data_IF_738477919738
#
_entry.id   IF_738477919738
#
_cell.length_a   1.000
_cell.length_b   1.000
_cell.length_c   1.000
_cell.angle_alpha   90.00
_cell.angle_beta   90.00
_cell.angle_gamma   90.00
#
_symmetry.space_group_name_H-M   'P 1'
#
loop_
_entity.id
_entity.type
_entity.pdbx_description
1 polymer ?
#
# COMPACT_ATOMS: atom_id res chain seq x y z
N UNK A 1 104.16 21.65 6.16
CA UNK A 1 105.31 20.44 5.82
C UNK A 1 104.32 19.04 5.70
N UNK A 2 103.90 18.40 4.61
CA UNK A 2 103.52 16.86 3.73
C UNK A 2 103.66 15.93 5.33
N UNK A 3 103.16 15.16 5.40
CA UNK A 3 102.16 14.52 4.70
C UNK A 3 101.21 13.10 5.07
N UNK A 4 100.54 12.86 4.05
CA UNK A 4 99.16 11.65 4.39
C UNK A 4 99.82 10.45 5.32
N UNK A 5 98.73 9.53 5.45
CA UNK A 5 98.10 8.26 5.18
C UNK A 5 96.86 7.60 5.88
N UNK A 6 96.90 6.78 4.50
CA UNK A 6 95.67 6.19 4.38
C UNK A 6 95.27 5.07 4.97
N UNK A 7 94.47 4.85 5.88
CA UNK A 7 93.73 3.06 6.45
C UNK A 7 92.50 3.16 5.71
N UNK A 8 92.36 1.65 5.34
CA UNK A 8 91.24 1.26 4.80
C UNK A 8 90.94 0.08 5.86
N UNK A 9 89.16 0.03 6.40
CA UNK A 9 88.15 -0.61 7.27
C UNK A 9 86.97 -0.35 6.92
N UNK A 10 86.83 -1.65 6.81
CA UNK A 10 85.36 -2.11 5.57
C UNK A 10 83.81 -2.13 5.65
N UNK A 11 83.43 -1.32 4.83
CA UNK A 11 81.52 -1.95 4.30
C UNK A 11 81.04 -2.84 5.66
N UNK A 12 79.89 -2.24 6.20
CA UNK A 12 78.83 -2.73 6.51
C UNK A 12 77.49 -2.12 5.88
N UNK A 13 76.87 -2.72 5.17
CA UNK A 13 75.72 -2.05 4.47
C UNK A 13 74.48 -2.76 6.16
N UNK A 14 74.11 -1.83 6.69
CA UNK A 14 73.30 -1.57 7.57
C UNK A 14 71.85 -0.87 6.27
N UNK A 15 71.21 -2.36 5.78
CA UNK A 15 69.91 -2.13 4.78
C UNK A 15 68.99 -1.44 5.94
N UNK A 16 67.93 -0.11 6.05
CA UNK A 16 67.06 0.12 6.65
C UNK A 16 65.71 -0.46 5.77
N UNK A 17 65.46 -1.79 6.20
CA UNK A 17 64.15 -1.84 6.01
C UNK A 17 62.96 -0.97 7.15
N UNK A 18 62.44 0.06 6.24
CA UNK A 18 61.14 0.79 6.62
C UNK A 18 60.39 -0.37 6.09
N UNK A 19 60.22 -0.88 7.16
CA UNK A 19 58.98 -1.79 7.83
C UNK A 19 57.54 -1.22 6.67
N UNK A 20 56.88 -1.18 6.01
CA UNK A 20 55.08 -1.51 5.78
C UNK A 20 54.93 -2.25 6.60
N UNK A 21 54.36 -1.81 8.08
CA UNK A 21 53.53 -2.72 8.89
C UNK A 21 52.46 -3.18 7.87
N UNK A 22 52.50 -4.20 7.35
CA UNK A 22 51.31 -4.52 6.59
C UNK A 22 50.29 -4.66 7.77
N UNK A 23 49.59 -3.97 8.27
CA UNK A 23 48.35 -4.61 9.49
C UNK A 23 47.67 -5.44 8.22
N UNK A 24 47.92 -6.48 8.39
CA UNK A 24 47.06 -7.57 8.51
C UNK A 24 45.37 -7.21 8.29
N UNK A 25 44.79 -7.04 7.95
CA UNK A 25 43.10 -6.88 8.29
C UNK A 25 42.90 -7.95 8.48
N UNK A 26 42.65 -7.86 10.33
CA UNK A 26 42.50 -8.81 11.51
C UNK A 26 40.98 -8.06 11.75
N UNK A 27 40.16 -8.26 10.60
CA UNK A 27 38.78 -7.57 11.05
C UNK A 27 37.56 -8.12 10.10
N UNK A 28 37.46 -8.86 9.50
CA UNK A 28 36.92 -10.05 8.37
C UNK A 28 36.94 -11.14 8.67
N UNK A 29 35.90 -11.57 9.31
CA UNK A 29 35.67 -12.85 9.87
C UNK A 29 35.02 -13.44 8.23
N UNK A 30 35.84 -14.81 8.03
CA UNK A 30 35.25 -15.53 6.86
C UNK A 30 34.06 -16.10 7.22
N UNK A 31 33.35 -16.74 5.91
CA UNK A 31 31.69 -17.51 6.39
C UNK A 31 31.72 -17.82 4.61
N UNK A 32 30.95 -19.10 4.91
CA UNK A 32 30.16 -19.74 3.52
C UNK A 32 28.56 -19.31 3.60
N UNK A 33 27.97 -19.03 4.61
CA UNK A 33 26.58 -18.90 5.18
C UNK A 33 26.61 -17.68 6.11
N UNK A 34 25.19 -16.94 6.15
CA UNK A 34 25.00 -16.59 7.52
C UNK A 34 25.10 -16.80 8.83
N UNK A 35 24.95 -17.96 9.13
CA UNK A 35 24.76 -18.95 10.05
C UNK A 35 26.42 -19.23 10.88
N UNK A 36 27.02 -18.67 9.75
CA UNK A 36 28.77 -18.68 10.72
C UNK A 36 29.11 -17.09 10.86
N UNK A 37 28.47 -16.35 10.94
CA UNK A 37 28.21 -14.91 10.66
C UNK A 37 27.45 -14.93 12.39
N UNK A 38 27.55 -14.48 13.46
CA UNK A 38 27.76 -14.19 14.45
C UNK A 38 26.53 -13.05 14.59
N UNK A 39 26.13 -12.68 15.52
CA UNK A 39 24.35 -12.01 16.00
C UNK A 39 24.55 -10.52 14.80
N UNK A 40 24.04 -9.73 14.39
CA UNK A 40 24.23 -8.33 13.83
C UNK A 40 25.28 -8.59 12.72
N UNK A 41 25.52 -9.78 11.72
CA UNK A 41 26.17 -9.64 10.96
C UNK A 41 25.78 -10.79 9.49
N UNK A 42 25.98 -11.04 8.61
CA UNK A 42 25.48 -11.08 7.30
C UNK A 42 26.91 -11.65 6.39
N UNK A 43 26.83 -12.90 5.70
CA UNK A 43 28.04 -13.24 4.70
C UNK A 43 27.67 -12.79 4.01
N UNK A 44 29.03 -11.98 3.07
CA UNK A 44 28.79 -10.92 1.76
C UNK A 44 30.23 -11.34 1.39
N UNK A 45 30.45 -11.90 -0.18
CA UNK A 45 31.34 -11.90 -0.89
C UNK A 45 32.85 -12.78 0.38
N UNK A 46 32.26 -14.17 1.07
CA UNK A 46 32.72 -14.31 2.13
C UNK A 46 33.59 -14.06 3.55
N UNK A 47 32.74 -12.67 3.73
CA UNK A 47 33.06 -11.94 4.62
C UNK A 47 31.64 -12.18 5.74
N UNK A 48 31.74 -11.96 7.02
CA UNK A 48 30.88 -11.12 7.68
C UNK A 48 31.01 -9.79 7.66
N UNK A 49 30.02 -9.19 7.50
CA UNK A 49 29.71 -7.81 7.47
C UNK A 49 28.62 -7.55 8.42
N UNK A 50 28.26 -6.37 8.95
CA UNK A 50 27.64 -5.78 9.69
C UNK A 50 26.02 -5.80 8.65
N UNK A 51 24.85 -6.30 9.03
CA UNK A 51 23.71 -6.31 8.57
C UNK A 51 23.36 -5.19 8.54
N UNK A 52 23.27 -4.41 7.74
CA UNK A 52 22.45 -3.48 7.12
C UNK A 52 21.58 -3.36 6.36
N UNK A 53 20.74 -4.95 7.00
CA UNK A 53 19.11 -4.59 6.60
C UNK A 53 18.20 -4.38 7.45
N UNK A 54 17.15 -3.26 7.45
CA UNK A 54 16.62 -2.80 8.62
C UNK A 54 15.71 -4.77 8.59
N UNK A 55 15.64 -4.62 10.54
CA UNK A 55 14.45 -5.78 11.02
C UNK A 55 12.88 -5.56 9.95
N UNK A 56 12.29 -6.60 9.12
CA UNK A 56 11.31 -6.48 8.51
C UNK A 56 11.57 -6.69 7.17
N UNK A 57 12.80 -5.56 6.63
CA UNK A 57 13.54 -5.66 5.54
C UNK A 57 14.41 -6.99 5.41
N UNK A 58 14.61 -7.53 3.57
CA UNK A 58 15.40 -8.51 3.07
C UNK A 58 14.31 -9.64 2.04
N UNK A 59 12.88 -9.22 2.03
CA UNK A 59 11.90 -10.31 1.13
C UNK A 59 12.35 -9.81 -0.29
N UNK A 60 12.40 -10.17 -1.02
CA UNK A 60 12.81 -10.23 -2.60
C UNK A 60 11.84 -11.08 -3.37
N UNK A 61 11.29 -10.46 -4.83
CA UNK A 61 10.36 -10.97 -5.68
C UNK A 61 10.60 -10.55 -6.82
N UNK A 62 10.34 -10.89 -8.02
CA UNK A 62 10.35 -10.81 -9.31
C UNK A 62 11.66 -11.19 -9.50
N UNK A 63 12.71 -10.77 -10.96
CA UNK A 63 13.81 -11.19 -10.97
C UNK A 63 14.78 -9.77 -11.12
N UNK A 64 15.89 -10.47 -9.71
CA UNK A 64 16.48 -9.71 -9.57
C UNK A 64 18.17 -9.69 -10.57
N UNK A 65 17.98 -9.34 -11.81
CA UNK A 65 18.58 -9.32 -12.87
C UNK A 65 19.68 -8.21 -12.83
N UNK A 66 21.06 -8.12 -13.44
CA UNK A 66 22.18 -6.35 -13.11
C UNK A 66 21.20 -5.45 -14.21
N UNK A 67 20.24 -5.71 -14.75
CA UNK A 67 19.22 -4.83 -15.39
C UNK A 67 18.41 -4.68 -14.96
N UNK A 68 17.83 -5.41 -14.12
CA UNK A 68 16.58 -5.07 -13.32
C UNK A 68 16.49 -3.69 -13.32
N UNK A 69 14.62 -3.70 -13.08
CA UNK A 69 13.96 -2.26 -12.63
C UNK A 69 13.37 -2.53 -11.00
N UNK A 70 14.07 -1.68 -10.48
CA UNK A 70 14.02 -1.90 -8.96
C UNK A 70 12.75 -1.48 -8.34
N UNK A 71 11.89 -2.04 -7.80
CA UNK A 71 11.03 -1.31 -7.01
C UNK A 71 10.98 -1.83 -5.42
N UNK A 72 10.68 -0.91 -4.48
CA UNK A 72 9.73 -1.64 -3.02
C UNK A 72 8.67 -1.61 -2.57
N UNK A 73 8.74 -2.56 -1.62
CA UNK A 73 7.51 -2.26 -0.82
C UNK A 73 7.55 -1.94 0.40
N UNK A 74 7.24 -0.90 1.04
CA UNK A 74 6.97 -1.08 2.82
C UNK A 74 5.27 -0.80 3.07
N UNK A 75 5.39 -2.22 4.04
CA UNK A 75 3.86 -2.55 3.51
C UNK A 75 3.89 -2.71 5.22
N UNK A 76 2.49 -2.38 5.97
CA UNK A 76 2.31 -2.87 7.51
C UNK A 76 1.83 -4.82 7.38
N UNK A 77 2.80 -5.52 7.10
CA UNK A 77 2.35 -7.14 6.83
C UNK A 77 1.60 -7.35 8.24
N UNK A 78 2.68 -7.35 9.76
CA UNK A 78 2.35 -7.20 10.83
C UNK A 78 2.16 -6.46 11.32
N UNK A 79 1.08 -5.50 11.39
CA UNK A 79 0.55 -4.80 12.45
C UNK A 79 -0.06 -5.46 13.63
N UNK A 80 0.83 -4.84 15.01
CA UNK A 80 0.07 -5.63 16.00
C UNK A 80 0.84 -7.08 16.18
N UNK A 81 1.82 -7.28 15.56
CA UNK A 81 2.44 -8.62 15.40
C UNK A 81 1.83 -9.63 15.10
N UNK A 82 1.06 -9.36 14.35
CA UNK A 82 0.05 -11.00 13.64
C UNK A 82 0.05 -10.44 12.13
N UNK A 83 0.22 -11.50 11.26
CA UNK A 83 0.18 -11.39 10.12
C UNK A 83 -1.24 -10.47 9.41
N UNK A 84 -1.84 -9.50 8.94
CA UNK A 84 -2.84 -8.72 8.22
C UNK A 84 -3.60 -9.38 7.53
N UNK A 85 -4.48 -10.25 7.03
CA UNK A 85 -4.97 -11.12 5.64
C UNK A 85 -5.13 -10.22 4.35
N UNK A 86 -5.58 -8.61 5.04
CA UNK A 86 -6.11 -7.95 4.18
C UNK A 86 -4.47 -7.26 3.01
N UNK A 87 -3.66 -6.78 3.77
CA UNK A 87 -2.01 -6.70 3.60
C UNK A 87 -1.49 -7.79 3.03
N UNK A 88 -1.44 -9.23 3.00
CA UNK A 88 -1.09 -10.33 2.81
C UNK A 88 -1.60 -10.84 1.15
N UNK A 89 -2.76 -10.10 1.07
CA UNK A 89 -3.41 -10.54 -0.01
C UNK A 89 -3.18 -8.89 -0.87
N UNK A 90 -2.95 -7.60 -0.65
CA UNK A 90 -2.57 -7.02 -1.51
C UNK A 90 -0.85 -7.84 -1.75
N UNK A 91 -0.29 -7.82 -1.00
CA UNK A 91 1.44 -8.33 -1.45
C UNK A 91 1.31 -9.45 -2.07
N UNK A 92 0.13 -10.57 -2.25
CA UNK A 92 -0.33 -11.27 -3.14
C UNK A 92 -0.76 -10.72 -4.39
N UNK A 93 -0.98 -9.96 -4.82
CA UNK A 93 -1.50 -9.20 -5.63
C UNK A 93 -0.69 -8.61 -6.49
N UNK A 94 0.75 -8.00 -5.51
CA UNK A 94 1.66 -7.12 -6.12
C UNK A 94 2.49 -8.55 -6.93
N UNK A 95 2.44 -9.36 -6.30
CA UNK A 95 3.66 -10.93 -6.81
C UNK A 95 3.35 -10.95 -7.80
N UNK A 96 1.75 -11.57 -7.62
CA UNK A 96 1.11 -11.84 -9.18
C UNK A 96 1.33 -11.27 -10.11
N UNK A 97 1.42 -9.53 -9.83
CA UNK A 97 1.27 -8.68 -11.31
C UNK A 97 2.70 -8.95 -12.12
N UNK A 98 3.50 -8.68 -10.65
CA UNK A 98 4.89 -8.73 -11.17
C UNK A 98 5.47 -10.09 -12.10
N UNK A 99 4.90 -11.09 -11.90
CA UNK A 99 5.92 -12.40 -12.07
C UNK A 99 4.95 -12.42 -13.49
N UNK A 100 3.71 -12.22 -13.93
CA UNK A 100 3.21 -11.78 -15.19
C UNK A 100 4.03 -11.14 -16.08
N UNK A 101 4.08 -9.73 -15.40
CA UNK A 101 4.57 -8.55 -16.39
C UNK A 101 6.41 -9.29 -16.80
N UNK A 102 7.15 -10.11 -15.54
CA UNK A 102 8.13 -10.25 -15.94
C UNK A 102 8.46 -11.68 -16.69
N UNK A 103 7.15 -12.08 -16.89
CA UNK A 103 6.67 -13.64 -17.80
C UNK A 103 6.85 -13.00 -19.42
N UNK A 104 6.19 -12.07 -19.63
CA UNK A 104 5.87 -11.24 -20.87
C UNK A 104 7.02 -10.40 -20.98
N UNK A 105 8.37 -10.49 -20.55
CA UNK A 105 10.10 -9.39 -21.18
C UNK A 105 9.95 -8.40 -20.28
N UNK A 106 8.93 -7.99 -19.37
CA UNK A 106 9.39 -6.72 -18.12
C UNK A 106 9.04 -5.09 -19.43
N UNK A 107 9.99 -4.71 -19.13
CA UNK A 107 9.94 -3.14 -19.89
C UNK A 107 11.57 -3.15 -20.62
N UNK A 108 11.40 -2.89 -21.89
CA UNK A 108 12.54 -2.72 -22.89
C UNK A 108 13.54 -4.02 -22.54
N UNK A 109 13.15 -4.90 -22.53
CA UNK A 109 14.04 -6.08 -21.99
C UNK A 109 14.71 -5.87 -20.73
N UNK A 110 14.08 -5.07 -19.70
CA UNK A 110 14.00 -5.27 -18.16
C UNK A 110 13.21 -6.13 -17.49
N UNK A 111 13.88 -7.14 -16.57
CA UNK A 111 12.54 -7.20 -15.44
C UNK A 111 12.32 -6.03 -14.63
N UNK A 112 11.16 -6.46 -13.54
CA UNK A 112 11.26 -5.96 -12.31
C UNK A 112 11.62 -6.81 -11.33
N UNK A 113 11.83 -6.31 -9.88
CA UNK A 113 12.38 -6.89 -8.87
C UNK A 113 11.58 -6.10 -7.77
N UNK A 114 11.02 -6.78 -6.83
CA UNK A 114 10.78 -6.27 -5.30
C UNK A 114 10.97 -6.44 -4.38
N UNK A 115 11.85 -5.36 -3.91
CA UNK A 115 12.42 -5.65 -2.25
C UNK A 115 11.24 -5.48 -1.40
N UNK A 116 11.05 -6.14 -0.61
CA UNK A 116 9.53 -5.82 0.45
C UNK A 116 10.48 -5.43 1.96
N UNK A 117 9.59 -4.69 2.97
CA UNK A 117 10.06 -4.18 4.01
C UNK A 117 8.22 -4.47 4.55
N UNK A 118 8.42 -5.36 5.75
CA UNK A 118 7.06 -4.92 6.83
C UNK A 118 7.66 -3.80 7.88
N UNK A 119 6.34 -2.97 7.63
CA UNK A 119 6.61 -1.87 8.46
C UNK A 119 6.16 -1.90 10.12
N UNK A 120 5.05 -3.47 10.26
CA UNK A 120 4.18 -3.64 11.26
C UNK A 120 3.43 -2.09 11.58
N UNK A 121 2.81 -1.40 10.65
CA UNK A 121 2.33 -0.07 10.80
C UNK A 121 3.26 0.53 11.84
N UNK A 122 3.97 0.93 11.45
CA UNK A 122 4.77 1.82 12.25
C UNK A 122 5.75 2.98 10.89
N UNK A 123 5.14 4.28 11.25
CA UNK A 123 5.15 4.91 10.32
C UNK A 123 7.01 5.41 10.36
N UNK A 124 7.92 5.77 12.25
CA UNK A 124 8.80 5.70 11.64
C UNK A 124 10.00 4.74 11.62
N UNK A 125 9.44 3.34 11.51
CA UNK A 125 10.02 2.67 10.70
C UNK A 125 9.85 2.29 9.42
N UNK A 126 8.96 2.94 8.92
CA UNK A 126 8.94 2.87 7.65
C UNK A 126 9.85 3.73 6.80
N UNK A 127 9.62 4.88 7.71
CA UNK A 127 10.51 6.19 6.74
C UNK A 127 12.67 5.99 7.08
N UNK A 128 12.71 4.72 8.26
CA UNK A 128 14.02 4.41 8.69
C UNK A 128 14.01 3.35 6.88
N UNK A 129 13.11 2.74 6.59
CA UNK A 129 12.90 1.45 5.60
C UNK A 129 12.93 2.08 4.18
N UNK A 130 12.24 3.05 4.21
CA UNK A 130 12.12 3.93 2.81
C UNK A 130 13.67 3.97 2.31
N UNK A 131 13.69 4.98 3.56
CA UNK A 131 15.41 5.79 3.29
C UNK A 131 16.59 4.40 2.54
N UNK A 132 16.06 3.29 3.68
CA UNK A 132 17.26 2.24 2.91
C UNK A 132 17.26 1.51 1.82
N UNK A 133 15.73 1.35 1.54
CA UNK A 133 15.33 1.13 -0.06
C UNK A 133 15.86 1.68 -1.02
N UNK A 134 15.64 3.07 -0.72
CA UNK A 134 16.27 4.41 -1.56
C UNK A 134 17.87 3.72 -2.35
N UNK A 135 18.66 4.10 -0.61
CA UNK A 135 19.59 4.29 -0.79
C UNK A 135 20.61 2.71 -0.88
N UNK A 136 20.22 1.64 -0.56
CA UNK A 136 20.86 0.49 -0.79
C UNK A 136 20.33 -0.62 -1.65
N UNK A 137 19.14 0.03 -2.44
CA UNK A 137 18.29 -1.02 -3.09
C UNK A 137 18.25 0.00 -4.71
N UNK A 138 18.79 1.33 -4.39
CA UNK A 138 18.28 2.43 -5.48
C UNK A 138 16.59 2.09 -6.05
N UNK A 139 15.91 2.48 -5.37
CA UNK A 139 14.73 1.90 -5.98
C UNK A 139 14.02 2.87 -6.28
N UNK A 140 13.07 2.99 -7.40
CA UNK A 140 12.44 4.42 -8.55
C UNK A 140 11.09 4.44 -7.75
N UNK A 141 10.70 3.12 -7.45
CA UNK A 141 9.23 3.57 -6.94
C UNK A 141 9.18 2.33 -5.33
N UNK A 142 8.52 3.17 -4.58
CA UNK A 142 7.78 2.56 -3.30
C UNK A 142 6.40 2.58 -3.55
N UNK A 143 6.02 1.31 -3.21
CA UNK A 143 4.69 0.93 -3.29
C UNK A 143 4.26 1.11 -1.27
N UNK A 144 3.45 1.39 -1.32
CA UNK A 144 2.76 1.78 0.46
C UNK A 144 1.36 1.53 0.56
N UNK A 145 1.38 1.18 1.90
CA UNK A 145 -0.01 0.94 2.69
C UNK A 145 -0.85 1.72 3.36
N UNK A 146 -1.40 2.19 3.87
CA UNK A 146 -2.28 3.22 4.86
C UNK A 146 -1.75 4.51 4.61
N UNK A 147 -2.94 5.54 5.06
CA UNK A 147 -2.61 6.63 4.32
C UNK A 147 -2.31 7.45 5.32
N UNK A 148 -1.74 7.42 6.52
CA UNK A 148 -0.25 7.98 7.39
C UNK A 148 1.20 7.51 7.08
N UNK A 149 0.88 5.98 6.88
CA UNK A 149 2.13 5.51 6.10
C UNK A 149 2.78 6.06 4.85
N UNK A 150 1.81 6.47 4.04
CA UNK A 150 1.72 7.13 2.27
C UNK A 150 2.60 8.38 2.59
N UNK A 151 2.02 9.16 3.74
CA UNK A 151 2.44 10.31 3.92
C UNK A 151 3.77 10.59 4.22
N UNK A 152 3.99 9.80 5.40
CA UNK A 152 5.40 9.91 5.80
C UNK A 152 6.75 9.33 4.86
N UNK A 153 6.06 8.30 4.29
CA UNK A 153 7.12 7.71 3.48
C UNK A 153 7.33 8.75 2.26
N UNK A 154 6.54 9.82 1.53
CA UNK A 154 6.43 11.00 0.71
C UNK A 154 7.57 11.66 1.12
N UNK A 155 7.54 12.25 2.26
CA UNK A 155 8.64 12.99 3.14
C UNK A 155 10.00 12.39 2.55
N UNK A 156 10.41 11.30 2.39
CA UNK A 156 11.77 10.32 2.16
C UNK A 156 11.62 10.81 0.84
N UNK A 157 10.70 10.05 0.03
CA UNK A 157 10.94 9.59 -1.15
C UNK A 157 10.86 10.69 -2.75
N UNK A 158 10.03 11.59 -2.67
CA UNK A 158 10.29 13.08 -2.88
C UNK A 158 11.04 13.42 -3.48
N UNK A 159 12.03 13.96 -2.14
CA UNK A 159 13.12 14.58 -2.17
C UNK A 159 14.62 14.12 -3.08
N UNK A 160 13.95 12.80 -3.20
CA UNK A 160 15.09 11.28 -3.95
C UNK A 160 14.58 11.14 -5.36
N UNK A 161 13.19 11.80 -5.57
CA UNK A 161 12.59 11.50 -6.97
C UNK A 161 12.13 10.21 -7.13
N UNK A 162 11.45 9.32 -6.05
CA UNK A 162 11.24 8.21 -6.19
C UNK A 162 10.00 8.43 -6.25
N UNK A 163 8.94 7.82 -7.34
CA UNK A 163 7.60 7.84 -7.20
C UNK A 163 7.18 6.89 -5.68
N UNK A 164 5.79 7.36 -5.34
CA UNK A 164 4.75 6.82 -4.47
C UNK A 164 3.97 6.22 -4.84
N UNK A 165 3.75 4.51 -5.06
CA UNK A 165 2.32 4.03 -5.63
C UNK A 165 1.32 3.40 -4.67
N UNK A 166 0.32 3.78 -4.20
CA UNK A 166 -0.63 3.17 -3.26
C UNK A 166 -1.71 2.49 -3.44
N UNK A 167 -2.31 1.59 -3.28
CA UNK A 167 -3.41 0.84 -3.88
C UNK A 167 -4.40 0.83 -2.26
N UNK A 168 -4.20 1.10 -1.41
CA UNK A 168 -5.10 1.11 -0.43
C UNK A 168 -5.14 2.54 0.76
N UNK A 169 -4.30 3.79 0.05
CA UNK A 169 -4.52 4.96 1.07
C UNK A 169 -5.47 5.78 0.60
N UNK A 170 -6.27 6.03 1.06
CA UNK A 170 -7.55 6.60 0.86
C UNK A 170 -8.16 8.19 1.20
N UNK A 171 -6.75 8.58 2.16
CA UNK A 171 -7.14 9.97 3.06
C UNK A 171 -6.90 10.87 1.90
N UNK A 172 -7.64 12.16 2.19
CA UNK A 172 -7.60 13.26 1.07
C UNK A 172 -6.72 14.11 1.39
N UNK A 173 -5.96 14.24 2.31
CA UNK A 173 -4.70 14.42 2.75
C UNK A 173 -4.02 14.40 1.71
N UNK A 174 -4.06 13.30 0.58
CA UNK A 174 -2.90 12.69 0.02
C UNK A 174 -3.25 13.71 -1.43
N UNK A 175 -4.04 14.28 -1.80
CA UNK A 175 -4.44 14.69 -3.02
C UNK A 175 -3.73 15.78 -2.76
N UNK A 176 -3.57 16.88 -1.43
CA UNK A 176 -3.38 18.11 -1.56
C UNK A 176 -1.64 18.11 -1.06
N UNK A 177 -0.79 17.39 -1.11
CA UNK A 177 0.50 17.05 -0.89
C UNK A 177 1.24 17.76 -1.84
N UNK A 178 2.33 18.19 -1.29
CA UNK A 178 3.18 19.46 -2.53
C UNK A 178 4.50 17.80 -2.56
N UNK A 179 4.19 17.52 -3.86
CA UNK A 179 4.88 16.07 -3.81
C UNK A 179 5.69 16.16 -5.21
N UNK A 180 5.52 17.45 -6.09
CA UNK A 180 6.09 17.52 -7.24
C UNK A 180 7.78 17.10 -7.66
N UNK A 181 8.62 18.10 -6.65
CA UNK A 181 9.75 18.40 -6.34
C UNK A 181 10.62 19.07 -7.57
N UNK A 182 9.48 20.01 -8.38
CA UNK A 182 10.39 21.10 -9.12
C UNK A 182 9.72 20.20 -10.66
N UNK A 183 9.85 18.70 -10.80
CA UNK A 183 8.98 18.20 -12.16
C UNK A 183 7.90 19.40 -12.66
N UNK A 184 7.14 18.50 -13.44
CA UNK A 184 5.78 18.62 -13.97
C UNK A 184 4.53 17.74 -13.08
N UNK A 185 4.98 16.66 -12.86
CA UNK A 185 3.76 15.73 -12.67
C UNK A 185 4.18 15.39 -10.45
N UNK A 186 2.99 14.84 -10.27
CA UNK A 186 3.37 14.77 -8.67
C UNK A 186 4.12 13.30 -8.54
N UNK A 187 4.52 13.12 -7.53
CA UNK A 187 5.15 11.84 -7.36
C UNK A 187 4.48 11.29 -6.10
N UNK A 188 3.53 11.06 -6.02
CA UNK A 188 2.31 10.43 -4.91
C UNK A 188 1.27 9.86 -6.21
N UNK A 189 1.23 8.84 -6.27
CA UNK A 189 -0.14 8.29 -7.19
C UNK A 189 -0.81 7.05 -5.95
N UNK A 190 -2.42 6.90 -6.77
CA UNK A 190 -2.83 6.10 -6.09
C UNK A 190 -3.42 5.61 -6.73
N UNK A 191 -3.64 4.06 -6.93
CA UNK A 191 -4.53 3.23 -7.43
C UNK A 191 -6.17 2.76 -6.65
N UNK A 192 -5.90 3.56 -5.43
CA UNK A 192 -6.83 3.58 -4.02
C UNK A 192 -8.11 4.96 -4.52
N UNK A 193 -9.30 4.48 -4.69
CA UNK A 193 -9.62 6.07 -4.89
C UNK A 193 -9.79 7.01 -3.22
N UNK A 194 -10.23 8.21 -3.38
CA UNK A 194 -10.10 9.55 -2.31
C UNK A 194 -11.55 9.09 -0.96
N UNK A 195 -11.32 9.02 0.14
CA UNK A 195 -12.27 9.05 0.71
C UNK A 195 -13.23 9.98 0.42
N UNK A 196 -12.85 11.58 -0.08
CA UNK A 196 -13.94 12.18 -0.49
C UNK A 196 -14.96 12.28 -1.19
N UNK A 197 -14.77 10.41 -2.41
CA UNK A 197 -15.63 9.95 -3.44
C UNK A 197 -16.27 9.26 -2.13
N UNK A 198 -15.69 7.93 -1.40
CA UNK A 198 -16.34 6.77 -0.73
C UNK A 198 -16.99 7.86 0.66
N UNK A 199 -16.70 8.52 1.36
CA UNK A 199 -17.71 9.15 2.45
C UNK A 199 -18.90 10.19 1.81
N UNK A 200 -18.90 10.91 0.68
CA UNK A 200 -19.81 11.18 -0.34
C UNK A 200 -20.41 9.95 -1.09
N UNK A 201 -20.57 9.17 -1.08
CA UNK A 201 -21.18 7.93 -1.26
C UNK A 201 -22.05 7.15 -0.07
N UNK A 202 -21.22 7.01 0.48
CA UNK A 202 -21.74 6.57 2.39
C UNK A 202 -22.51 7.71 2.29
N UNK A 203 -22.65 9.10 2.79
CA UNK A 203 -23.21 9.80 3.29
C UNK A 203 -24.70 9.30 2.30
N UNK A 204 -24.35 9.93 0.70
CA UNK A 204 -25.90 9.75 0.05
C UNK A 204 -26.70 8.71 0.50
N UNK A 205 -26.30 7.51 0.37
CA UNK A 205 -26.40 5.79 0.24
C UNK A 205 -27.16 5.84 2.20
N UNK A 206 -26.91 7.10 3.29
CA UNK A 206 -27.83 6.95 4.54
C UNK A 206 -29.06 8.17 4.38
N UNK A 207 -28.79 9.20 3.24
CA UNK A 207 -29.25 10.07 2.93
C UNK A 207 -30.67 9.53 2.03
N UNK A 208 -30.16 9.15 0.99
CA UNK A 208 -30.78 9.16 -0.20
C UNK A 208 -31.32 7.90 -0.08
N UNK A 209 -31.19 6.84 0.14
CA UNK A 209 -31.32 5.17 0.19
C UNK A 209 -33.09 4.76 -0.65
N UNK A 210 -33.04 4.78 -1.52
CA UNK A 210 -34.24 4.37 -2.27
C UNK A 210 -34.91 2.85 -1.73
N UNK A 211 -34.08 1.91 -1.30
CA UNK A 211 -33.78 0.50 -0.77
C UNK A 211 -35.09 0.34 0.87
N UNK A 212 -35.26 1.57 1.41
CA UNK A 212 -35.61 1.92 2.96
C UNK A 212 -34.70 1.56 4.09
N UNK A 213 -33.33 0.68 3.46
CA UNK A 213 -32.76 0.52 4.72
C UNK A 213 -32.33 1.37 5.99
N UNK A 214 -32.12 2.44 5.51
CA UNK A 214 -32.26 3.68 6.71
C UNK A 214 -32.98 4.33 7.13
N UNK A 215 -34.21 3.86 6.77
CA UNK A 215 -35.60 4.49 7.33
C UNK A 215 -35.36 4.68 8.58
N UNK A 216 -35.81 5.84 9.72
CA UNK A 216 -35.93 5.99 10.91
C UNK A 216 -34.39 6.44 11.28
N UNK A 217 -33.13 5.90 10.70
CA UNK A 217 -31.57 6.52 11.57
C UNK A 217 -32.23 8.07 11.11
N UNK A 218 -31.63 8.66 12.54
CA UNK A 218 -31.75 10.09 12.84
C UNK A 218 -30.75 10.54 13.57
N UNK A 219 -29.99 9.53 14.72
CA UNK A 219 -28.92 9.76 15.45
C UNK A 219 -27.66 9.10 15.02
N UNK A 220 -26.42 9.43 14.58
CA UNK A 220 -25.59 8.42 13.75
C UNK A 220 -24.36 8.87 14.89
N UNK A 221 -23.89 7.68 15.59
CA UNK A 221 -22.31 7.96 16.23
C UNK A 221 -21.60 7.55 14.55
N UNK A 222 -20.27 8.36 14.85
CA UNK A 222 -19.21 8.32 13.31
C UNK A 222 -18.37 7.79 14.90
N UNK A 223 -17.38 6.53 14.61
CA UNK A 223 -16.13 6.28 15.28
C UNK A 223 -14.95 5.89 14.40
N UNK A 224 -13.87 6.88 14.64
CA UNK A 224 -13.15 6.68 13.89
C UNK A 224 -11.42 6.97 14.43
N UNK A 225 -10.73 5.92 13.69
CA UNK A 225 -9.10 5.82 13.83
C UNK A 225 -8.72 7.55 14.16
N UNK A 226 -8.24 7.54 15.28
CA UNK A 226 -7.02 9.24 14.80
C UNK A 226 -6.47 8.98 14.34
N UNK A 227 -5.84 8.91 12.90
CA UNK A 227 -4.79 8.68 11.84
C UNK A 227 -5.51 9.81 10.51
N UNK A 228 -4.29 9.78 9.84
CA UNK A 228 -4.85 10.47 8.36
C UNK A 228 -5.90 10.16 7.61
N UNK A 229 -6.52 8.49 7.88
CA UNK A 229 -7.51 7.51 7.68
C UNK A 229 -8.65 8.32 8.43
N UNK A 230 -8.97 7.61 9.11
CA UNK A 230 -10.29 8.03 10.05
C UNK A 230 -10.20 9.56 9.93
N UNK A 231 -9.49 10.43 10.34
CA UNK A 231 -9.72 11.78 10.23
C UNK A 231 -10.35 12.58 8.62
N UNK A 232 -9.85 11.94 7.68
CA UNK A 232 -9.81 12.00 6.11
C UNK A 232 -11.29 11.65 6.22
N UNK A 233 -11.68 10.80 5.93
CA UNK A 233 -13.14 9.78 5.84
C UNK A 233 -13.86 10.54 6.75
N UNK A 234 -14.16 10.65 7.87
CA UNK A 234 -15.04 11.22 9.53
C UNK A 234 -15.28 12.24 9.12
N UNK A 235 -14.20 13.33 8.52
CA UNK A 235 -14.65 14.79 8.33
C UNK A 235 -15.45 15.11 6.80
N UNK A 236 -15.65 14.18 6.31
CA UNK A 236 -16.47 13.99 5.04
C UNK A 236 -17.44 13.58 5.32
N UNK A 237 -17.81 12.51 6.24
CA UNK A 237 -19.00 12.19 6.57
C UNK A 237 -19.88 12.70 7.32
N UNK A 238 -18.86 14.05 8.66
CA UNK A 238 -19.58 14.90 9.05
C UNK A 238 -20.42 16.24 8.68
N UNK A 239 -19.30 16.56 7.77
CA UNK A 239 -19.87 17.92 6.43
C UNK A 239 -21.23 17.10 6.29
N UNK A 240 -21.08 16.09 5.76
CA UNK A 240 -22.03 15.98 4.78
C UNK A 240 -23.64 15.41 5.41
N UNK A 241 -23.05 14.81 6.55
CA UNK A 241 -24.54 14.29 7.48
C UNK A 241 -24.93 15.38 8.18
N UNK A 242 -24.09 16.47 8.97
CA UNK A 242 -24.83 16.95 10.13
C UNK A 242 -25.97 17.87 9.57
N UNK A 243 -26.19 18.23 8.52
CA UNK A 243 -27.31 19.09 8.31
C UNK A 243 -28.78 18.10 8.16
N UNK A 244 -28.86 17.40 8.29
CA UNK A 244 -29.80 16.16 7.97
C UNK A 244 -30.20 15.11 9.43
N UNK A 245 -28.79 14.74 9.68
CA UNK A 245 -28.77 14.12 10.95
C UNK A 245 -28.09 14.57 12.28
N UNK A 246 -28.50 13.82 13.41
CA UNK A 246 -28.21 14.64 14.60
C UNK A 246 -26.80 13.53 14.84
N UNK A 247 -25.43 14.25 14.35
CA UNK A 247 -24.02 13.14 14.69
C UNK A 247 -23.14 13.30 15.52
N UNK A 248 -22.90 12.45 16.11
CA UNK A 248 -21.89 12.22 17.01
C UNK A 248 -20.42 11.73 16.60
N UNK A 249 -19.24 12.42 16.79
CA UNK A 249 -17.90 12.13 15.82
C UNK A 249 -17.14 11.63 17.43
N UNK A 250 -16.23 10.27 17.58
CA UNK A 250 -15.62 9.94 18.40
C UNK A 250 -14.61 8.96 17.73
N UNK A 251 -13.11 9.77 18.24
CA UNK A 251 -12.27 9.24 17.45
C UNK A 251 -11.49 8.25 18.88
N UNK A 252 -10.85 7.17 18.16
CA UNK A 252 -9.95 6.46 19.21
C UNK A 252 -8.45 6.25 18.42
N UNK A 253 -7.74 5.71 19.06
CA UNK A 253 -6.46 5.25 19.33
C UNK A 253 -6.10 3.81 18.56
N UNK A 254 -5.21 3.57 17.59
CA UNK A 254 -4.53 2.35 17.48
C UNK A 254 -4.49 1.68 18.57
N UNK A 255 -5.07 0.40 18.79
CA UNK A 255 -4.92 -0.26 20.25
C UNK A 255 -4.58 -0.04 21.63
N UNK A 256 -5.30 1.14 21.63
CA UNK A 256 -5.05 2.27 22.74
C UNK A 256 -7.10 1.93 23.18
N UNK A 257 -7.20 2.66 24.45
CA UNK A 257 -8.37 2.07 25.09
C UNK A 257 -9.56 2.46 24.52
N UNK A 258 -10.20 1.83 24.66
CA UNK A 258 -11.95 2.25 24.15
C UNK A 258 -13.32 2.64 24.89
N UNK A 259 -12.96 2.40 26.03
CA UNK A 259 -14.14 2.35 27.34
C UNK A 259 -14.54 4.10 27.19
N UNK A 260 -14.05 4.98 26.82
CA UNK A 260 -14.84 6.33 26.84
C UNK A 260 -15.44 6.28 25.63
N UNK A 261 -14.72 5.53 24.21
CA UNK A 261 -15.80 5.92 23.11
C UNK A 261 -16.92 4.85 23.48
N UNK A 262 -16.92 4.04 24.07
CA UNK A 262 -18.41 3.01 24.04
C UNK A 262 -19.03 3.88 24.53
N UNK A 263 -18.35 4.54 26.21
CA UNK A 263 -19.34 4.94 27.40
C UNK A 263 -19.99 6.13 26.05
N UNK A 264 -19.57 7.00 25.82
CA UNK A 264 -19.88 8.11 24.56
C UNK A 264 -20.80 7.71 23.95
N UNK A 265 -20.50 6.98 23.25
CA UNK A 265 -21.61 5.87 22.33
C UNK A 265 -23.00 5.73 22.85
N UNK A 266 -22.85 4.73 23.82
CA UNK A 266 -23.61 4.70 24.71
C UNK A 266 -24.97 5.79 24.78
N UNK A 267 -24.46 6.74 26.03
CA UNK A 267 -24.67 7.69 26.19
C UNK A 267 -25.34 8.17 25.05
N UNK A 268 -25.03 8.83 24.16
CA UNK A 268 -26.00 9.09 22.61
C UNK A 268 -26.65 8.26 22.09
N UNK A 269 -26.88 6.75 22.36
CA UNK A 269 -27.67 6.00 22.14
C UNK A 269 -28.21 6.03 20.88
N UNK A 270 -27.22 6.26 19.54
CA UNK A 270 -26.97 6.06 17.98
C UNK A 270 -28.34 4.87 17.47
N UNK A 271 -29.26 5.31 16.54
CA UNK A 271 -29.58 4.58 15.39
C UNK A 271 -28.91 3.65 14.59
N UNK A 272 -27.47 4.49 14.79
CA UNK A 272 -26.67 3.74 13.30
C UNK A 272 -25.28 4.23 14.09
N UNK A 273 -24.23 3.18 14.36
CA UNK A 273 -22.68 3.78 14.59
C UNK A 273 -21.68 3.75 12.81
N UNK A 274 -21.27 4.59 12.29
CA UNK A 274 -20.38 4.30 11.48
C UNK A 274 -18.61 4.04 12.15
N UNK A 275 -18.42 3.05 11.53
CA UNK A 275 -17.05 2.27 12.53
C UNK A 275 -16.06 2.17 10.98
N UNK A 276 -15.42 3.26 11.09
CA UNK A 276 -14.05 3.59 10.56
C UNK A 276 -12.71 3.06 11.13
N UNK A 277 -12.83 1.74 11.16
CA UNK A 277 -11.72 1.05 11.83
C UNK A 277 -11.24 0.07 11.04
N UNK A 278 -9.94 -0.72 11.11
CA UNK A 278 -9.20 -2.10 10.63
C UNK A 278 -9.61 -3.10 11.69
N UNK A 279 -9.38 -4.37 10.82
CA UNK A 279 -10.27 -5.30 11.59
C UNK A 279 -9.99 -6.04 12.91
N UNK A 280 -8.92 -5.09 13.63
CA UNK A 280 -8.43 -5.76 14.68
C UNK A 280 -9.17 -5.03 15.74
N UNK A 281 -9.13 -3.44 15.46
CA UNK A 281 -9.78 -2.88 16.22
C UNK A 281 -11.67 -2.44 15.85
N UNK A 282 -11.58 -3.41 15.06
CA UNK A 282 -13.35 -3.25 14.71
C UNK A 282 -13.71 -3.99 15.86
N UNK A 283 -12.98 -5.54 15.58
CA UNK A 283 -13.19 -6.60 16.30
C UNK A 283 -13.36 -5.66 17.63
N UNK A 284 -12.46 -5.18 18.57
CA UNK A 284 -12.62 -5.03 19.88
C UNK A 284 -13.58 -4.08 19.99
N UNK A 285 -13.98 -3.21 19.19
CA UNK A 285 -14.75 -2.13 19.51
C UNK A 285 -16.60 -2.86 19.39
N UNK A 286 -16.72 -3.84 18.83
CA UNK A 286 -17.47 -4.49 18.54
C UNK A 286 -17.63 -5.36 19.24
N UNK A 287 -16.58 -5.99 20.14
CA UNK A 287 -17.15 -6.91 21.25
C UNK A 287 -17.17 -6.12 22.45
N UNK A 288 -16.57 -5.16 22.86
CA UNK A 288 -16.99 -4.06 23.89
C UNK A 288 -18.30 -3.85 23.63
N UNK A 289 -19.15 -3.58 22.63
CA UNK A 289 -20.16 -2.78 22.42
C UNK A 289 -21.32 -3.70 22.18
N UNK A 290 -21.06 -5.43 21.99
CA UNK A 290 -21.83 -6.25 22.35
C UNK A 290 -22.58 -6.69 23.79
N UNK A 291 -21.70 -6.09 24.38
CA UNK A 291 -21.88 -5.91 26.00
C UNK A 291 -23.37 -5.12 26.33
N UNK A 292 -23.21 -4.17 25.57
CA UNK A 292 -23.26 -2.38 26.02
C UNK A 292 -24.86 -2.12 25.79
N UNK A 293 -25.50 -1.65 26.50
CA UNK A 293 -26.88 -1.36 26.03
C UNK A 293 -27.03 -0.19 25.12
N UNK A 294 -28.28 -0.23 24.07
CA UNK A 294 -28.08 0.74 22.96
C UNK A 294 -27.06 0.24 21.81
N UNK A 295 -25.97 -0.47 22.18
CA UNK A 295 -25.13 -0.62 20.83
C UNK A 295 -25.33 -2.37 20.63
N UNK A 296 -26.81 -2.59 20.67
CA UNK A 296 -26.73 -4.04 20.28
C UNK A 296 -27.63 -4.14 19.10
N UNK A 297 -28.16 -4.78 18.19
CA UNK A 297 -29.88 -4.81 17.75
C UNK A 297 -30.67 -5.19 18.39
N UNK A 298 -30.83 -5.56 19.86
CA UNK A 298 -31.64 -5.58 20.31
C UNK A 298 -32.90 -4.67 20.64
N UNK A 299 -32.07 -3.69 20.79
CA UNK A 299 -32.28 -2.18 21.02
C UNK A 299 -32.44 -1.53 19.73
N UNK A 300 -32.44 -2.13 18.58
CA UNK A 300 -32.73 -0.91 17.50
C UNK A 300 -31.24 -0.53 16.58
N UNK A 301 -30.10 -0.57 17.19
CA UNK A 301 -28.82 -0.42 17.08
C UNK A 301 -28.45 -1.33 15.30
N UNK A 302 -27.86 0.01 15.00
CA UNK A 302 -27.09 -0.60 13.78
C UNK A 302 -25.72 -0.43 13.14
N UNK A 303 -24.85 -1.23 12.46
CA UNK A 303 -23.81 -1.27 11.76
C UNK A 303 -23.60 -0.48 10.58
N UNK A 304 -22.93 0.28 10.27
CA UNK A 304 -22.08 0.55 8.91
C UNK A 304 -20.50 0.70 8.89
N UNK A 305 -20.00 0.05 8.00
CA UNK A 305 -18.49 -0.32 8.30
C UNK A 305 -17.97 0.53 7.01
N UNK A 306 -16.80 0.90 7.02
CA UNK A 306 -15.33 1.40 5.83
C UNK A 306 -15.00 0.00 5.34
N UNK A 307 -13.92 0.52 4.20
CA UNK A 307 -13.17 -0.25 3.58
C UNK A 307 -12.41 -1.35 4.29
N UNK A 308 -11.68 -0.61 4.72
CA UNK A 308 -10.77 -1.37 6.26
C UNK A 308 -11.78 -2.50 6.91
N UNK A 309 -12.54 -2.42 7.26
CA UNK A 309 -13.42 -3.91 7.99
C UNK A 309 -13.25 -4.86 6.59
N UNK A 310 -13.63 -4.41 5.55
CA UNK A 310 -13.84 -5.67 5.03
C UNK A 310 -12.89 -6.87 4.76
N UNK A 311 -12.55 -7.23 5.92
CA UNK A 311 -11.29 -8.39 6.24
C UNK A 311 -12.23 -9.76 6.81
N UNK A 312 -12.15 -11.10 6.04
CA UNK A 312 -12.89 -12.42 6.81
C UNK A 312 -11.90 -12.42 8.30
N UNK A 313 -11.07 -11.93 8.31
CA UNK A 313 -10.76 -12.02 10.19
C UNK A 313 -12.04 -11.03 10.77
N UNK A 314 -12.43 -10.67 10.30
CA UNK A 314 -13.66 -9.93 10.83
C UNK A 314 -14.77 -11.22 11.54
N UNK A 315 -14.64 -12.15 11.15
CA UNK A 315 -15.96 -13.42 11.33
C UNK A 315 -15.03 -14.12 12.62
N UNK A 316 -13.52 -14.23 12.52
CA UNK A 316 -13.10 -15.47 13.83
C UNK A 316 -12.72 -14.17 14.61
N UNK A 317 -12.87 -13.02 14.89
CA UNK A 317 -12.34 -11.99 15.80
C UNK A 317 -13.58 -11.30 16.40
N UNK A 318 -14.80 -11.52 16.37
CA UNK A 318 -16.39 -11.11 16.62
C UNK A 318 -16.91 -12.04 17.05
N UNK A 319 -16.81 -12.14 18.47
CA UNK A 319 -17.93 -13.27 19.45
C UNK A 319 -18.89 -13.27 19.34
N UNK A 320 -19.88 -12.14 18.80
CA UNK A 320 -21.04 -12.27 18.65
C UNK A 320 -21.25 -11.55 17.41
N UNK A 321 -21.08 -12.59 16.49
CA UNK A 321 -21.66 -12.29 15.15
C UNK A 321 -23.04 -12.02 14.34
N UNK A 322 -24.13 -12.39 15.42
CA UNK A 322 -25.05 -11.93 14.99
C UNK A 322 -25.53 -10.41 15.53
N UNK A 323 -24.43 -9.62 15.96
CA UNK A 323 -24.66 -8.17 16.11
C UNK A 323 -24.50 -7.41 14.87
N UNK A 324 -23.91 -8.18 14.15
CA UNK A 324 -23.22 -7.19 12.54
C UNK A 324 -23.54 -8.32 11.37
N UNK A 325 -24.36 -8.88 11.83
CA UNK A 325 -25.25 -9.81 10.49
C UNK A 325 -26.08 -8.73 9.58
N UNK A 326 -25.75 -8.87 8.45
CA UNK A 326 -26.72 -8.08 7.38
C UNK A 326 -26.21 -6.46 7.72
N UNK A 327 -25.33 -6.40 8.65
CA UNK A 327 -24.83 -4.93 8.27
C UNK A 327 -23.95 -4.42 7.22
N UNK A 328 -24.09 -3.24 6.59
CA UNK A 328 -23.95 -2.84 5.50
C UNK A 328 -22.18 -2.32 5.63
N UNK A 329 -21.47 -2.19 4.39
CA UNK A 329 -20.33 -1.08 4.06
C UNK A 329 -20.32 -0.68 3.08
N UNK A 330 -18.95 0.40 2.97
CA UNK A 330 -18.58 0.65 1.59
C UNK A 330 -17.51 0.81 1.43
N UNK A 331 -17.07 0.47 -0.19
CA UNK A 331 -15.87 -0.05 -0.29
C UNK A 331 -15.11 0.37 -2.01
N UNK A 332 -13.81 0.55 -2.31
CA UNK A 332 -13.60 0.14 -3.80
C UNK A 332 -14.87 -0.81 -4.33
N UNK A 333 -15.31 -0.23 -5.24
CA UNK A 333 -16.16 -2.03 -5.93
C UNK A 333 -15.18 -2.64 -7.31
N UNK A 334 -14.16 -2.99 -6.52
CA UNK A 334 -13.06 -4.16 -6.73
C UNK A 334 -13.76 -5.28 -6.59
N UNK A 335 -14.40 -6.22 -7.61
CA UNK A 335 -15.08 -6.91 -7.62
C UNK A 335 -16.23 -7.40 -7.98
N UNK A 336 -17.23 -5.80 -7.52
CA UNK A 336 -18.74 -5.74 -7.90
C UNK A 336 -18.75 -5.70 -9.67
N UNK A 337 -17.71 -5.31 -10.33
CA UNK A 337 -17.74 -5.28 -11.89
C UNK A 337 -17.67 -6.84 -12.03
N UNK A 338 -19.09 -7.66 -11.96
CA UNK A 338 -19.16 -9.01 -12.46
C UNK A 338 -19.36 -9.17 -13.69
N UNK A 339 -19.30 -8.15 -14.71
CA UNK A 339 -19.00 -8.49 -16.25
C UNK A 339 -17.71 -7.41 -16.41
N UNK A 340 -16.60 -7.14 -15.52
CA UNK A 340 -15.24 -6.96 -16.31
C UNK A 340 -14.67 -8.45 -16.42
N UNK A 341 -13.92 -8.06 -17.72
CA UNK A 341 -13.24 -9.39 -18.47
C UNK A 341 -11.67 -9.26 -17.95
N UNK A 342 -11.55 -8.00 -17.30
CA UNK A 342 -10.05 -7.97 -16.27
C UNK A 342 -10.11 -8.74 -15.30
N UNK A 343 -11.06 -8.07 -14.30
CA UNK A 343 -11.42 -8.75 -13.07
C UNK A 343 -11.90 -10.19 -12.93
N UNK A 344 -12.48 -10.73 -13.80
CA UNK A 344 -12.77 -12.56 -13.81
C UNK A 344 -11.79 -12.85 -13.86
N UNK A 345 -10.97 -12.45 -15.50
CA UNK A 345 -9.63 -13.48 -15.13
C UNK A 345 -8.53 -13.18 -14.28
N UNK A 346 -8.45 -11.85 -13.38
CA UNK A 346 -7.87 -11.79 -12.02
C UNK A 346 -8.37 -12.62 -11.30
N UNK A 347 -9.69 -13.07 -10.88
CA UNK A 347 -10.31 -13.28 -10.00
C UNK A 347 -9.76 -15.19 -10.22
N UNK A 348 -10.34 -15.57 -11.15
CA UNK A 348 -9.52 -16.86 -11.59
C UNK A 348 -8.51 -17.06 -11.48
N UNK A 349 -7.42 -16.30 -11.69
CA UNK A 349 -5.64 -16.38 -11.92
C UNK A 349 -6.03 -16.65 -10.27
N UNK A 350 -6.03 -15.52 -9.19
CA UNK A 350 -6.02 -15.31 -7.91
C UNK A 350 -5.86 -16.31 -7.25
N UNK A 351 -7.39 -17.31 -7.27
CA UNK A 351 -8.02 -18.18 -6.64
C UNK A 351 -7.28 -19.24 -6.99
N UNK A 352 -6.65 -19.11 -8.24
CA UNK A 352 -5.92 -20.97 -8.69
C UNK A 352 -4.71 -20.79 -8.17
N UNK A 353 -3.91 -19.26 -8.04
CA UNK A 353 -2.62 -19.32 -7.47
C UNK A 353 -2.72 -19.44 -6.05
N UNK A 354 -3.53 -18.43 -4.97
CA UNK A 354 -3.67 -18.19 -3.74
C UNK A 354 -4.66 -18.91 -2.74
N UNK A 355 -5.66 -19.74 -3.24
CA UNK A 355 -6.86 -20.44 -2.84
C UNK A 355 -7.93 -19.57 -2.25
N UNK A 356 -7.57 -17.98 -2.47
CA UNK A 356 -8.23 -16.77 -1.57
C UNK A 356 -9.17 -16.49 -2.87
N UNK A 357 -10.08 -15.70 -2.56
CA UNK A 357 -11.30 -15.14 -3.12
C UNK A 357 -11.13 -13.29 -2.93
N UNK A 358 -10.04 -12.98 -3.77
CA UNK A 358 -9.87 -11.60 -3.88
C UNK A 358 -10.99 -10.53 -3.45
N UNK A 359 -12.64 -11.05 -3.62
CA UNK A 359 -13.85 -10.04 -3.70
C UNK A 359 -13.88 -9.90 -2.15
N UNK A 360 -13.29 -10.83 -1.24
CA UNK A 360 -13.92 -11.07 0.01
C UNK A 360 -12.92 -10.13 0.86
N UNK A 361 -11.63 -9.26 0.30
CA UNK A 361 -10.83 -8.30 0.66
C UNK A 361 -10.84 -7.14 -0.12
N UNK A 362 -11.01 -5.67 0.52
CA UNK A 362 -10.77 -4.27 0.22
C UNK A 362 -9.23 -4.05 -0.76
N UNK A 363 -9.82 -3.74 -2.10
CA UNK A 363 -8.38 -3.27 -2.54
C UNK A 363 -6.99 -4.24 -3.02
N UNK A 364 -7.59 -5.56 -2.98
CA UNK A 364 -6.73 -6.92 -3.36
C UNK A 364 -6.81 -6.16 -5.27
N UNK A 365 -7.84 -6.00 -5.48
CA UNK A 365 -7.73 -5.70 -7.18
C UNK A 365 -6.97 -4.28 -7.26
N UNK A 366 -6.99 -3.35 -6.24
CA UNK A 366 -6.24 -2.00 -6.81
C UNK A 366 -4.81 -2.11 -6.46
N UNK A 367 -4.24 -3.64 -5.94
CA UNK A 367 -3.13 -3.75 -5.57
C UNK A 367 -2.26 -3.98 -6.71
N UNK A 368 -3.00 -4.99 -7.46
CA UNK A 368 -2.97 -6.05 -8.69
C UNK A 368 -2.82 -5.13 -9.94
N UNK A 369 -3.33 -3.97 -10.00
CA UNK A 369 -3.47 -2.82 -10.94
C UNK A 369 -2.31 -1.74 -10.77
N UNK A 370 -1.77 -1.40 -9.41
CA UNK A 370 -0.74 -0.66 -9.42
C UNK A 370 0.68 -0.82 -9.52
N UNK A 371 0.98 -2.56 -9.74
CA UNK A 371 1.74 -2.77 -10.17
C UNK A 371 2.15 -2.55 -11.66
N UNK A 372 0.79 -3.01 -12.42
CA UNK A 372 0.83 -2.99 -13.56
C UNK A 372 1.17 -1.35 -14.43
N UNK A 373 0.37 -0.50 -14.07
CA UNK A 373 0.19 0.95 -14.37
C UNK A 373 1.32 1.48 -13.95
N UNK A 374 1.89 0.90 -12.97
CA UNK A 374 3.72 1.52 -12.69
C UNK A 374 4.25 0.69 -13.49
N UNK A 375 4.66 -0.05 -14.27
CA UNK A 375 5.14 -0.87 -15.50
C UNK A 375 5.16 -0.46 -16.35
N UNK A 376 3.37 0.34 -16.87
CA UNK A 376 2.96 0.37 -18.25
C UNK A 376 3.91 2.24 -17.96
N UNK A 377 3.24 2.73 -16.90
CA UNK A 377 4.60 4.52 -16.93
C UNK A 377 6.16 4.02 -17.00
N UNK A 378 6.66 2.99 -16.60
CA UNK A 378 7.96 2.49 -16.96
C UNK A 378 8.33 2.05 -18.34
N UNK A 379 7.44 1.65 -19.04
CA UNK A 379 7.20 1.06 -20.60
C UNK A 379 7.56 2.81 -21.33
N UNK A 380 6.40 3.51 -21.07
CA UNK A 380 6.40 4.91 -21.31
C UNK A 380 7.51 5.67 -20.87
N UNK A 381 8.30 5.39 -20.35
CA UNK A 381 9.22 6.54 -19.65
C UNK A 381 11.23 5.33 -20.87
N UNK A 382 10.68 4.33 -20.93
CA UNK A 382 11.76 3.58 -22.06
C UNK A 382 11.34 4.04 -23.22
N UNK A 383 10.40 5.27 -23.74
CA UNK A 383 10.40 5.05 -25.22
C UNK A 383 11.72 5.95 -25.92
N UNK A 384 12.52 6.81 -25.49
CA UNK A 384 13.14 7.66 -25.83
C UNK A 384 14.74 7.39 -25.73
N UNK A 385 14.68 6.22 -26.11
CA UNK A 385 15.98 5.48 -26.06
C UNK A 385 17.12 5.62 -25.00
N UNK A 386 16.61 6.84 -24.43
CA UNK A 386 17.88 6.57 -22.88
C UNK A 386 18.16 5.57 -22.15
N UNK A 387 16.93 4.62 -22.09
CA UNK A 387 17.31 4.28 -21.32
C UNK A 387 16.72 4.24 -19.85
N UNK A 388 16.78 5.31 -19.49
CA UNK A 388 16.61 5.97 -17.93
C UNK A 388 15.37 5.54 -17.70
N UNK A 389 14.71 4.81 -16.65
CA UNK A 389 13.77 4.42 -16.04
C UNK A 389 13.51 5.28 -14.49
N UNK A 390 13.20 6.13 -14.01
CA UNK A 390 13.07 6.89 -12.69
C UNK A 390 12.00 7.25 -12.33
N UNK A 391 11.46 7.83 -10.95
CA UNK A 391 10.50 7.60 -10.62
C UNK A 391 9.58 9.53 -11.15
N UNK A 392 10.00 10.33 -11.60
CA UNK A 392 9.62 11.07 -11.91
C UNK A 392 9.45 10.74 -13.63
N UNK A 393 10.07 9.85 -14.16
CA UNK A 393 9.80 9.65 -15.57
C UNK A 393 8.79 8.51 -15.98
N UNK A 394 8.47 7.76 -14.77
CA UNK A 394 7.68 6.83 -14.45
C UNK A 394 5.88 7.54 -14.27
N UNK A 395 6.04 8.62 -13.46
CA UNK A 395 4.61 9.29 -12.93
C UNK A 395 4.54 10.17 -14.39
N UNK A 396 5.46 11.09 -15.32
CA UNK A 396 5.18 11.43 -16.23
C UNK A 396 4.18 10.74 -17.11
N UNK A 397 5.07 9.13 -17.40
CA UNK A 397 4.54 8.06 -18.13
C UNK A 397 2.86 7.95 -17.55
N UNK A 398 2.45 7.54 -16.29
CA UNK A 398 1.08 7.44 -15.73
C UNK A 398 0.10 8.63 -15.96
N UNK A 399 0.48 9.60 -17.17
CA UNK A 399 -0.28 10.78 -17.52
C UNK A 399 -1.06 10.08 -18.63
N UNK A 400 0.01 8.91 -19.27
CA UNK A 400 -0.84 8.59 -21.01
C UNK A 400 -1.61 7.60 -20.68
N UNK A 401 -2.40 7.14 -19.16
CA UNK A 401 -2.96 5.67 -19.10
C UNK A 401 -4.43 6.34 -19.34
N UNK A 402 -5.10 7.38 -19.66
CA UNK A 402 -6.15 7.53 -19.64
C UNK A 402 -6.98 8.58 -20.42
N UNK A 403 -6.17 8.18 -21.55
CA UNK A 403 -6.87 8.57 -23.13
C UNK A 403 -6.69 7.70 -24.10
N UNK A 404 -7.16 7.90 -25.08
CA UNK A 404 -6.71 7.02 -26.57
C UNK A 404 -7.82 5.35 -26.37
N UNK A 405 -6.71 4.76 -27.01
CA UNK A 405 -7.63 3.65 -27.56
C UNK A 405 -7.75 2.74 -26.13
N UNK A 406 -8.86 2.61 -26.13
CA UNK A 406 -9.65 1.45 -24.38
C UNK A 406 -9.04 0.45 -24.33
N UNK A 407 -8.10 -0.51 -23.35
CA UNK A 407 -7.54 -1.60 -22.88
C UNK A 407 -8.12 -2.05 -21.85
N UNK A 408 -7.94 -3.14 -21.52
CA UNK A 408 -8.47 -4.02 -20.45
C UNK A 408 -7.22 -4.65 -20.13
N UNK A 409 -6.93 -3.98 -18.61
CA UNK A 409 -5.41 -4.79 -17.65
C UNK A 409 -5.41 -6.08 -17.52
N UNK A 410 -4.37 -7.42 -18.54
CA UNK A 410 -4.45 -8.24 -18.24
C UNK A 410 -2.85 -8.56 -19.00
N UNK A 411 -2.50 -9.88 -18.35
CA UNK A 411 -1.48 -10.50 -18.97
C UNK A 411 -1.15 -10.12 -20.47
N UNK A 412 -2.49 -10.73 -20.78
CA UNK A 412 -2.09 -11.03 -22.62
C UNK A 412 -2.34 -9.47 -23.65
N UNK A 413 -2.71 -8.30 -22.66
CA UNK A 413 -2.67 -6.88 -23.25
C UNK A 413 -1.36 -6.44 -22.68
N UNK A 414 -0.90 -6.42 -21.89
CA UNK A 414 0.22 -6.08 -21.34
C UNK A 414 1.54 -5.77 -22.59
N UNK A 415 1.64 -6.20 -23.55
CA UNK A 415 2.44 -6.79 -24.11
C UNK A 415 2.32 -5.61 -25.37
N UNK A 416 0.96 -5.28 -25.98
CA UNK A 416 0.11 -4.44 -26.62
C UNK A 416 0.27 -2.84 -25.79
N UNK A 417 0.16 -2.81 -24.68
CA UNK A 417 0.12 -1.71 -24.36
C UNK A 417 1.30 -0.76 -24.05
N UNK A 418 2.07 -1.97 -23.28
CA UNK A 418 3.38 -1.87 -23.20
C UNK A 418 4.03 -1.14 -24.43
N UNK A 419 3.84 -1.38 -25.89
CA UNK A 419 4.60 -1.64 -26.81
C UNK A 419 3.85 0.00 -27.38
N UNK A 420 2.44 0.47 -27.02
CA UNK A 420 2.15 1.52 -27.39
C UNK A 420 2.47 2.52 -26.99
N UNK A 421 2.74 2.50 -25.58
CA UNK A 421 3.70 3.68 -24.59
C UNK A 421 5.15 3.89 -24.80
N UNK A 422 5.71 2.30 -25.70
CA UNK A 422 7.21 2.74 -26.47
C UNK A 422 7.18 3.27 -27.30
N UNK A 423 6.48 3.62 -28.04
CA UNK A 423 6.24 4.52 -29.24
C UNK A 423 5.62 5.63 -29.16
N UNK A 424 5.06 6.59 -27.89
CA UNK A 424 5.20 7.40 -27.37
C UNK A 424 3.08 7.71 -27.25
N UNK A 425 2.41 6.90 -27.39
CA UNK A 425 0.84 6.83 -28.07
C UNK A 425 0.15 6.40 -26.49
N UNK A 426 -0.57 7.23 -26.73
CA UNK A 426 -1.56 7.49 -25.21
C UNK A 426 -2.56 5.94 -25.35
N UNK A 427 -3.11 5.45 -24.13
CA UNK A 427 -3.90 4.33 -24.02
C UNK A 427 -5.00 4.65 -22.77
N UNK A 428 -6.15 4.02 -22.92
CA UNK A 428 -6.84 4.38 -21.96
C UNK A 428 -6.96 3.07 -21.28
N UNK A 429 -6.95 2.69 -19.96
CA UNK A 429 -6.90 1.94 -19.21
C UNK A 429 -8.07 1.34 -18.49
N UNK A 430 -8.32 0.09 -18.45
CA UNK A 430 -9.42 -0.32 -17.61
C UNK A 430 -8.92 -1.50 -16.88
N UNK A 431 -8.59 -1.37 -16.09
CA UNK A 431 -7.75 -2.22 -14.83
C UNK A 431 -9.36 -3.34 -14.31
N UNK A 432 -8.50 -4.15 -13.76
CA UNK A 432 -8.91 -4.87 -12.54
C UNK A 432 -10.25 -4.30 -11.58
N UNK A 433 -9.46 -3.47 -11.34
CA UNK A 433 -10.65 -2.28 -9.77
C UNK A 433 -11.06 -1.27 -10.12
N UNK A 434 -11.47 -1.53 -12.23
CA UNK A 434 -12.41 -0.37 -12.79
C UNK A 434 -11.38 0.48 -13.36
N UNK A 435 -11.85 1.61 -14.31
CA UNK A 435 -11.30 2.76 -15.17
C UNK A 435 -10.17 3.35 -14.30
N UNK A 436 -8.88 3.31 -14.76
CA UNK A 436 -7.60 3.98 -13.97
C UNK A 436 -7.60 5.01 -14.88
N UNK A 437 -8.58 6.18 -15.29
CA UNK A 437 -8.69 7.38 -15.61
C UNK A 437 -7.64 8.45 -14.34
N UNK A 438 -6.80 8.14 -14.01
CA UNK A 438 -6.04 9.25 -13.31
C UNK A 438 -5.99 10.56 -14.01
N UNK A 439 -6.13 11.56 -12.88
CA UNK A 439 -6.16 13.21 -12.71
C UNK A 439 -4.41 13.28 -12.64
N UNK A 440 -4.06 13.67 -13.60
CA UNK A 440 -2.83 13.90 -13.71
C UNK A 440 -2.05 15.17 -12.77
N UNK A 441 -3.16 15.62 -12.24
CA UNK A 441 -2.89 16.90 -11.64
C UNK A 441 -2.66 16.37 -9.86
N UNK A 442 -3.59 15.71 -9.94
CA UNK A 442 -3.67 14.86 -8.33
C UNK A 442 -3.48 13.08 -8.27
N UNK A 443 -2.70 12.70 -9.38
CA UNK A 443 -2.45 11.48 -9.35
C UNK A 443 -3.55 10.18 -8.71
N UNK A 444 -4.48 10.76 -8.76
CA UNK A 444 -5.60 9.45 -8.79
C UNK A 444 -6.46 9.22 -9.25
N UNK A 445 -7.31 7.92 -9.59
CA UNK A 445 -8.20 7.44 -10.57
C UNK A 445 -9.17 7.49 -9.96
N UNK A 446 -10.70 8.10 -10.07
CA UNK A 446 -12.05 8.13 -9.42
C UNK A 446 -12.15 6.41 -9.67
N UNK A 447 -13.29 5.71 -8.74
CA UNK A 447 -13.71 4.30 -8.92
C UNK A 447 -14.65 4.44 -8.24
N UNK A 448 -15.87 3.56 -8.69
CA UNK A 448 -17.07 3.38 -8.17
C UNK A 448 -16.97 2.92 -6.55
N UNK A 449 -18.08 2.85 -5.96
CA UNK A 449 -18.10 2.44 -4.75
C UNK A 449 -19.06 1.45 -4.28
N UNK A 450 -18.49 0.31 -3.73
CA UNK A 450 -19.70 -0.95 -3.71
C UNK A 450 -20.44 -0.19 -2.21
N UNK A 451 -21.31 -0.67 -2.06
CA UNK A 451 -22.02 -1.01 -0.59
C UNK A 451 -22.39 -2.63 -0.34
N UNK A 452 -21.32 -3.01 0.46
CA UNK A 452 -21.34 -4.55 0.91
C UNK A 452 -22.05 -4.79 1.77
N UNK A 453 -22.57 -6.11 1.93
CA UNK A 453 -23.23 -6.38 3.40
C UNK A 453 -21.97 -7.86 3.83
N UNK A 454 -22.56 -8.04 5.08
CA UNK A 454 -21.66 -9.08 5.94
C UNK A 454 -22.94 -9.97 6.05
N UNK A 455 -22.38 -11.72 5.67
CA UNK A 455 -23.38 -12.52 5.51
C UNK A 455 -22.50 -13.36 6.58
N UNK A 456 -23.15 -13.60 7.44
CA UNK A 456 -22.83 -14.65 8.72
C UNK A 456 -22.74 -15.80 8.77
N UNK A 457 -23.89 -16.39 7.92
CA UNK A 457 -23.87 -18.05 7.71
C UNK A 457 -22.73 -18.32 6.40
N UNK A 458 -22.52 -17.14 6.00
CA UNK A 458 -21.58 -17.73 4.20
C UNK A 458 -20.01 -17.14 5.03
N UNK A 459 -19.76 -16.79 6.01
CA UNK A 459 -18.57 -16.03 6.62
C UNK A 459 -17.99 -15.23 5.20
N UNK A 460 -18.70 -14.40 4.91
CA UNK A 460 -18.66 -13.46 3.26
C UNK A 460 -19.37 -12.61 3.14
N UNK A 461 -18.72 -11.23 2.61
CA UNK A 461 -18.62 -9.88 2.34
C UNK A 461 -19.86 -10.26 0.77
N UNK A 462 -20.94 -9.60 0.70
CA UNK A 462 -21.84 -9.92 -0.49
C UNK A 462 -22.04 -8.14 -0.97
N UNK A 463 -21.67 -7.89 -2.07
CA UNK A 463 -21.87 -6.94 -2.86
C UNK A 463 -23.34 -6.89 -2.86
N UNK A 464 -23.87 -5.55 -2.33
CA UNK A 464 -25.79 -4.96 -2.44
C UNK A 464 -25.69 -4.45 -3.63
N UNK A 465 -25.10 -3.16 -3.99
CA UNK A 465 -25.10 -2.36 -4.99
C UNK A 465 -23.53 -1.28 -5.17
N UNK A 466 -23.54 -1.48 -6.07
CA UNK A 466 -22.40 -0.47 -7.11
C UNK A 466 -23.06 1.17 -7.39
N UNK A 467 -22.10 2.38 -6.62
CA UNK A 467 -22.41 3.39 -7.18
C UNK A 467 -21.66 3.92 -8.02
N UNK A 468 -21.87 4.61 -8.43
CA UNK A 468 -21.00 6.18 -9.27
C UNK A 468 -20.22 6.80 -8.38
N UNK A 469 -19.35 7.54 -9.02
CA UNK A 469 -18.86 8.73 -8.32
C UNK A 469 -19.49 9.75 -8.18
N UNK A 470 -19.26 10.83 -6.76
CA UNK A 470 -20.56 12.42 -7.31
C UNK A 470 -19.73 12.68 -8.54
N UNK A 471 -20.99 13.43 -9.36
CA UNK A 471 -20.21 14.03 -10.60
C UNK A 471 -19.99 13.20 -11.90
N UNK A 472 -20.06 12.11 -12.11
CA UNK A 472 -19.79 10.82 -13.09
C UNK A 472 -20.78 11.44 -14.26
#
# INVERSE_FOLDING_TARGET
MTPMVRFVVPLFAASLCAGCTLTTATGFEECDTNADCGEGRICVEHYCLPNKTPPGCGTVYGRDEPNAIPFGAALPLTPGGQLDQSEQQGLNAFVMALDEINSNEGVAGRPFVLHVCDTAGDSDKLQSMATWLSDEKHIVTLFTSGSGQTIAASTVTVPRDILVMTATSTSPAITDLQDTHGGKVGLVWRTAPSDAIQGAVLADTLLNDTRGRFTGVNKVGIVYLNDPYGNGLSFVLIDALQQAKTVKPLSYERGGSIDTVISQLNDFDPDLTILVAFPDDAARILNAAATTQHLVKADGHRWFFTDSAKDPALFSSVNQLDEIDGALGSAPASGALANSPAYAQFEGNFISKYGVNPSQYSFTANSYDAIYVTALGAAWAAQDGSGEISGPRIAEGLTHLSSGPQLQLSPGQFISARSQLQNGMDIDIVGTSGNLNFNATTGEAAARIEVWSINVAGQKFDTDEVRDPPGG
#
